data_IF_857911875483
#
_entry.id   IF_857911875483
#
_cell.length_a   1.000
_cell.length_b   1.000
_cell.length_c   1.000
_cell.angle_alpha   90.00
_cell.angle_beta   90.00
_cell.angle_gamma   90.00
#
_symmetry.space_group_name_H-M   'P 1'
#
loop_
_entity.id
_entity.type
_entity.pdbx_description
1 polymer ?
#
# COMPACT_ATOMS: atom_id res chain seq x y z
N UNK A 1 1.41 20.05 -15.02
CA UNK A 1 0.21 18.70 -14.35
C UNK A 1 -0.60 18.46 -13.25
N UNK A 2 -1.31 17.73 -13.12
CA UNK A 2 -2.08 17.86 -11.98
C UNK A 2 -1.36 16.83 -10.90
N UNK A 3 -1.42 17.66 -9.76
CA UNK A 3 -0.60 17.59 -9.17
C UNK A 3 -0.64 16.07 -8.34
N UNK A 4 -0.23 15.16 -8.16
CA UNK A 4 -0.02 13.70 -7.66
C UNK A 4 -0.50 13.43 -6.24
N UNK A 5 -0.46 14.58 -5.24
CA UNK A 5 -1.28 14.95 -3.93
C UNK A 5 -2.61 14.25 -4.18
N UNK A 6 -3.56 15.30 -5.12
CA UNK A 6 -4.77 15.02 -5.82
C UNK A 6 -5.80 13.78 -5.91
N UNK A 7 -4.37 12.77 -5.68
CA UNK A 7 -4.61 11.26 -5.61
C UNK A 7 -5.43 10.96 -3.79
N UNK A 8 -4.75 11.23 -3.27
CA UNK A 8 -4.85 10.83 -1.95
C UNK A 8 -6.31 11.99 -1.12
N UNK A 9 -5.68 13.27 -1.72
CA UNK A 9 -6.90 13.86 -1.47
C UNK A 9 -8.69 14.05 -2.00
N UNK A 10 -8.48 13.57 -3.71
CA UNK A 10 -9.74 13.18 -4.15
C UNK A 10 -10.25 11.84 -3.42
N UNK A 11 -9.58 10.65 -3.13
CA UNK A 11 -10.09 9.97 -1.99
C UNK A 11 -10.61 9.76 -1.13
N UNK A 12 -10.26 10.53 0.22
CA UNK A 12 -10.50 10.84 1.75
C UNK A 12 -11.42 11.62 1.11
N UNK A 13 -11.18 12.93 0.64
CA UNK A 13 -12.45 14.23 0.21
C UNK A 13 -13.52 13.27 -0.05
N UNK A 14 -13.74 12.70 -1.14
CA UNK A 14 -15.12 11.75 -1.76
C UNK A 14 -15.23 10.68 -0.01
N UNK A 15 -14.21 10.06 0.09
CA UNK A 15 -14.48 9.13 1.37
C UNK A 15 -15.30 9.53 2.56
N UNK A 16 -15.01 10.93 2.97
CA UNK A 16 -15.85 11.70 3.35
C UNK A 16 -16.67 12.00 3.01
N UNK A 17 -16.99 12.77 2.26
CA UNK A 17 -18.65 13.14 1.37
C UNK A 17 -19.15 11.69 1.29
N UNK A 18 -19.04 10.71 0.79
CA UNK A 18 -20.17 9.61 1.55
C UNK A 18 -20.50 9.32 1.83
N UNK A 19 -19.77 9.24 3.51
CA UNK A 19 -20.68 9.40 4.73
C UNK A 19 -21.40 10.27 5.36
N UNK A 20 -21.67 11.19 4.89
CA UNK A 20 -22.39 12.65 4.91
C UNK A 20 -23.76 12.24 3.81
N UNK A 21 -23.11 12.13 2.56
CA UNK A 21 -23.86 12.12 1.06
C UNK A 21 -25.13 10.75 1.13
N UNK A 22 -24.73 9.70 1.62
CA UNK A 22 -25.10 8.74 1.42
C UNK A 22 -26.45 8.48 1.67
N UNK A 23 -27.32 9.38 2.23
CA UNK A 23 -28.69 9.70 1.82
C UNK A 23 -29.44 9.27 1.18
N UNK A 24 -28.25 10.31 -0.01
CA UNK A 24 -28.78 10.64 -1.72
C UNK A 24 -28.83 9.07 -2.00
N UNK A 25 -28.95 7.79 -1.47
CA UNK A 25 -29.00 6.61 -2.30
C UNK A 25 -27.16 5.68 -3.19
N UNK A 26 -27.75 4.34 -2.63
CA UNK A 26 -26.54 3.57 -2.62
C UNK A 26 -25.96 3.58 -4.50
N UNK A 27 -26.60 3.77 -5.49
CA UNK A 27 -26.18 4.30 -6.55
C UNK A 27 -25.71 5.55 -6.81
N UNK A 28 -25.88 6.84 -6.30
CA UNK A 28 -24.99 7.82 -6.17
C UNK A 28 -23.59 7.77 -5.76
N UNK A 29 -23.99 6.49 -4.63
CA UNK A 29 -22.35 6.60 -3.89
C UNK A 29 -21.48 5.98 -4.70
N UNK A 30 -22.14 4.58 -4.72
CA UNK A 30 -21.06 3.88 -5.88
C UNK A 30 -20.73 4.69 -7.57
N UNK A 31 -21.61 5.39 -8.02
CA UNK A 31 -21.26 6.01 -9.48
C UNK A 31 -19.71 7.32 -8.71
N UNK A 32 -20.39 7.95 -7.61
CA UNK A 32 -18.70 9.10 -6.89
C UNK A 32 -17.72 8.41 -6.82
N UNK A 33 -17.42 7.10 -5.98
CA UNK A 33 -16.73 5.82 -6.12
C UNK A 33 -15.68 6.00 -7.46
N UNK A 34 -16.48 5.53 -8.43
CA UNK A 34 -16.39 5.13 -9.81
C UNK A 34 -15.11 6.22 -9.88
N UNK A 35 -15.92 7.66 -9.91
CA UNK A 35 -15.70 8.84 -10.51
C UNK A 35 -14.50 9.68 -10.14
N UNK A 36 -14.01 8.88 -8.64
CA UNK A 36 -12.97 9.20 -8.14
C UNK A 36 -11.78 8.30 -7.90
N UNK A 37 -11.98 6.87 -8.51
CA UNK A 37 -10.61 6.30 -8.73
C UNK A 37 -10.33 6.40 -10.20
N UNK A 38 -11.11 6.46 -11.46
CA UNK A 38 -11.00 7.30 -12.61
C UNK A 38 -10.21 8.61 -12.51
N UNK A 39 -10.80 9.26 -11.56
CA UNK A 39 -9.68 10.73 -11.28
C UNK A 39 -8.51 10.18 -11.02
N UNK A 40 -7.99 9.09 -9.83
CA UNK A 40 -6.72 8.73 -9.65
C UNK A 40 -6.23 8.02 -10.68
N UNK A 41 -6.83 7.62 -11.44
CA UNK A 41 -6.11 6.50 -12.54
C UNK A 41 -5.32 7.49 -13.95
N UNK A 42 -6.53 9.16 -14.22
CA UNK A 42 -6.18 9.59 -15.36
C UNK A 42 -5.08 10.82 -14.29
N UNK A 43 -5.10 10.84 -13.24
CA UNK A 43 -3.84 12.06 -12.49
C UNK A 43 -2.75 10.63 -13.03
N UNK A 44 -2.55 9.45 -12.20
CA UNK A 44 -1.39 8.61 -12.34
C UNK A 44 -0.53 8.02 -13.90
N UNK A 45 -1.62 8.22 -15.06
CA UNK A 45 -1.48 8.06 -16.21
C UNK A 45 -0.87 9.09 -17.42
N UNK A 46 -1.53 9.97 -16.82
CA UNK A 46 -0.94 11.51 -17.05
C UNK A 46 0.67 12.04 -16.94
N UNK A 47 1.00 11.39 -15.46
CA UNK A 47 2.47 11.46 -14.91
C UNK A 47 2.85 10.42 -15.69
N UNK A 48 2.43 9.44 -15.90
CA UNK A 48 3.19 8.40 -16.99
C UNK A 48 3.53 8.85 -17.96
N UNK A 49 2.48 9.23 -18.89
CA UNK A 49 2.57 9.77 -20.41
C UNK A 49 3.46 11.08 -20.30
N UNK A 50 3.75 11.68 -19.56
CA UNK A 50 4.57 13.33 -19.33
C UNK A 50 5.92 12.47 -19.03
N UNK A 51 6.16 11.80 -17.95
CA UNK A 51 7.66 10.63 -18.72
C UNK A 51 7.86 10.09 -19.59
N UNK A 52 7.01 9.24 -20.26
CA UNK A 52 7.17 8.68 -21.91
C UNK A 52 7.61 9.61 -22.45
N UNK A 53 7.18 10.68 -22.64
CA UNK A 53 6.97 11.94 -24.16
C UNK A 53 8.01 12.27 -23.68
N UNK A 54 9.37 12.23 -22.30
CA UNK A 54 10.74 12.76 -22.09
C UNK A 54 10.19 14.65 -21.74
N UNK A 55 8.76 14.94 -21.24
CA UNK A 55 8.92 16.35 -20.46
C UNK A 55 8.93 16.74 -19.44
N UNK A 56 9.58 15.43 -18.48
CA UNK A 56 9.07 15.96 -16.81
C UNK A 56 10.51 14.93 -16.38
N UNK A 57 10.72 15.78 -14.88
CA UNK A 57 11.78 14.95 -14.27
C UNK A 57 10.54 14.94 -12.98
N UNK A 58 11.04 13.65 -11.96
CA UNK A 58 10.39 13.49 -10.73
C UNK A 58 10.19 14.50 -9.91
N UNK A 59 9.05 14.05 -9.60
CA UNK A 59 8.63 15.57 -8.89
C UNK A 59 8.47 14.86 -7.05
N UNK A 60 9.25 15.76 -6.17
CA UNK A 60 8.97 15.78 -4.46
C UNK A 60 7.84 16.48 -4.22
N UNK A 61 6.87 15.94 -3.33
CA UNK A 61 5.64 16.42 -3.28
C UNK A 61 5.95 16.55 -1.48
N UNK A 62 6.61 18.01 -1.12
CA UNK A 62 6.46 18.05 -0.02
C UNK A 62 5.36 18.19 1.19
N UNK A 63 4.65 17.69 1.89
CA UNK A 63 3.38 18.02 2.56
C UNK A 63 3.99 19.31 3.40
N UNK A 64 2.30 20.03 4.18
CA UNK A 64 2.18 21.25 4.87
C UNK A 64 3.07 22.20 4.99
N UNK A 65 4.50 22.39 3.77
CA UNK A 65 5.20 23.22 3.13
C UNK A 65 6.28 23.71 3.35
N UNK A 66 7.19 22.37 4.37
CA UNK A 66 8.18 22.34 4.93
C UNK A 66 8.82 21.04 3.83
N UNK A 67 10.19 20.70 3.63
CA UNK A 67 11.06 20.08 3.36
C UNK A 67 11.46 18.71 4.13
N UNK A 68 11.77 17.87 3.96
CA UNK A 68 12.47 16.93 4.07
C UNK A 68 14.03 17.71 5.88
N UNK A 69 13.58 16.86 6.53
CA UNK A 69 13.07 15.83 7.44
C UNK A 69 11.74 16.04 7.93
N UNK A 70 11.47 17.43 7.96
CA UNK A 70 9.91 18.01 8.48
C UNK A 70 8.62 17.94 8.17
N UNK A 71 8.91 17.21 6.96
CA UNK A 71 7.34 16.72 6.48
C UNK A 71 7.78 15.33 6.04
N UNK A 72 6.36 14.99 5.84
CA UNK A 72 6.17 13.80 4.91
C UNK A 72 6.16 14.26 3.69
N UNK A 73 7.72 13.50 2.58
CA UNK A 73 7.61 13.38 1.23
C UNK A 73 7.16 12.33 0.52
N UNK A 74 6.50 13.05 -0.50
CA UNK A 74 5.35 11.82 -1.51
C UNK A 74 6.54 12.25 -2.94
N UNK A 75 7.05 10.96 -3.39
CA UNK A 75 7.90 11.16 -4.97
C UNK A 75 6.98 10.69 -5.97
N UNK A 76 6.92 11.12 -6.98
CA UNK A 76 6.27 10.85 -8.48
C UNK A 76 7.29 11.01 -9.20
N UNK A 77 8.02 9.68 -9.36
CA UNK A 77 9.15 9.64 -10.42
C UNK A 77 7.98 8.51 -11.30
N UNK A 78 9.28 8.15 -12.61
CA UNK A 78 8.64 6.77 -13.39
C UNK A 78 8.09 5.46 -12.65
N UNK A 79 9.13 5.08 -12.24
CA UNK A 79 8.17 3.69 -11.16
C UNK A 79 6.95 3.71 -10.69
N UNK A 80 7.06 5.43 -9.86
CA UNK A 80 5.98 5.43 -8.88
C UNK A 80 4.69 5.40 -10.12
N UNK A 81 4.68 6.44 -11.21
CA UNK A 81 3.55 6.91 -11.53
C UNK A 81 3.12 5.62 -12.76
N UNK A 82 4.17 4.72 -12.98
CA UNK A 82 4.04 3.56 -13.83
C UNK A 82 2.60 2.39 -13.14
N UNK A 83 3.22 1.82 -11.66
CA UNK A 83 2.76 1.41 -10.98
C UNK A 83 1.37 1.62 -10.23
N UNK A 84 1.31 3.01 -9.91
CA UNK A 84 0.10 3.74 -9.44
C UNK A 84 -0.99 3.71 -10.14
N UNK A 85 -0.31 3.82 -11.45
CA UNK A 85 -1.42 3.88 -12.92
C UNK A 85 -1.88 2.02 -12.83
N UNK A 86 -0.96 1.41 -12.52
CA UNK A 86 -1.37 0.17 -12.57
C UNK A 86 -2.37 -0.52 -11.42
N UNK A 87 -2.02 -0.19 -10.16
CA UNK A 87 -2.95 -0.08 -9.33
C UNK A 87 -4.34 0.70 -9.26
N UNK A 88 -4.36 1.71 -9.98
CA UNK A 88 -5.44 2.68 -10.25
C UNK A 88 -6.49 1.99 -11.52
N UNK A 89 -5.57 1.89 -12.47
CA UNK A 89 -6.68 0.87 -13.43
C UNK A 89 -6.89 -0.69 -13.22
N UNK A 90 -6.47 -0.93 -12.54
CA UNK A 90 -6.54 -2.45 -11.57
C UNK A 90 -7.99 -2.70 -10.49
N UNK A 91 -7.72 -1.25 -9.78
CA UNK A 91 -8.99 -0.87 -8.94
C UNK A 91 -10.11 0.02 -9.73
N UNK A 92 -9.77 0.31 -10.89
CA UNK A 92 -11.05 0.95 -11.89
C UNK A 92 -12.05 -0.47 -11.98
N UNK A 93 -11.21 -1.53 -12.95
CA UNK A 93 -11.87 -2.55 -13.34
C UNK A 93 -12.38 -3.50 -12.16
N UNK A 94 -11.52 -3.51 -10.97
CA UNK A 94 -12.80 -3.98 -9.93
C UNK A 94 -13.54 -3.04 -9.43
N UNK A 95 -13.42 -1.90 -8.97
CA UNK A 95 -14.50 -1.21 -8.74
C UNK A 95 -15.97 -1.33 -9.79
N UNK A 96 -15.36 -1.31 -11.30
CA UNK A 96 -16.47 -1.70 -12.13
C UNK A 96 -17.50 -3.45 -11.50
N UNK A 97 -16.68 -3.58 -11.58
CA UNK A 97 -17.16 -5.62 -11.19
C UNK A 97 -17.80 -5.34 -10.29
N UNK A 98 -17.13 -5.29 -8.99
CA UNK A 98 -17.71 -5.05 -7.54
C UNK A 98 -19.04 -3.99 -7.30
N UNK A 99 -19.10 -3.51 -8.37
CA UNK A 99 -19.93 -1.83 -8.02
C UNK A 99 -21.54 -2.87 -7.31
N UNK A 100 -22.14 -3.60 -7.60
CA UNK A 100 -23.65 -4.20 -7.68
C UNK A 100 -23.05 -5.49 -6.59
N UNK A 101 -21.84 -5.69 -5.96
CA UNK A 101 -22.02 -6.41 -5.00
C UNK A 101 -21.21 -5.44 -3.54
N UNK A 102 -21.06 -3.75 -3.71
CA UNK A 102 -21.02 -3.32 -2.63
C UNK A 102 -22.26 -2.38 -2.54
N UNK A 103 -22.68 -2.47 -3.54
CA UNK A 103 -24.04 -1.87 -2.87
C UNK A 103 -25.19 -2.65 -2.60
N UNK A 104 -25.19 -3.75 -2.14
CA UNK A 104 -25.88 -4.97 -1.40
C UNK A 104 -25.09 -4.53 -0.31
N UNK A 105 -24.03 -4.18 -0.10
CA UNK A 105 -22.86 -4.77 0.91
C UNK A 105 -23.26 -3.08 2.11
N UNK A 106 -23.73 -2.08 1.42
CA UNK A 106 -23.66 -1.05 2.02
C UNK A 106 -22.85 0.26 1.17
N UNK A 107 -22.76 1.65 1.71
CA UNK A 107 -22.38 2.78 1.08
C UNK A 107 -21.04 2.73 1.90
N UNK A 108 -20.69 2.06 2.59
CA UNK A 108 -19.13 2.03 3.80
C UNK A 108 -18.30 0.73 2.81
N UNK A 109 -18.48 -0.01 2.27
CA UNK A 109 -18.17 -1.14 1.12
C UNK A 109 -17.07 0.17 0.22
N UNK A 110 -17.93 1.41 -0.35
CA UNK A 110 -17.45 1.56 -1.37
C UNK A 110 -16.29 2.55 -0.88
N UNK A 111 -16.36 3.45 0.85
CA UNK A 111 -15.70 3.90 1.44
C UNK A 111 -14.55 3.64 1.38
N UNK A 112 -14.68 2.03 2.18
CA UNK A 112 -13.39 1.40 2.65
C UNK A 112 -12.29 0.66 0.91
N UNK A 113 -13.07 0.90 0.19
CA UNK A 113 -12.43 0.28 -1.30
C UNK A 113 -11.80 1.83 -1.86
N UNK A 114 -11.84 3.23 -1.85
CA UNK A 114 -11.46 3.91 -2.07
C UNK A 114 -10.20 4.19 -1.05
N UNK A 115 -10.55 4.13 0.21
CA UNK A 115 -9.37 4.34 0.95
C UNK A 115 -8.41 3.12 1.09
N UNK A 116 -8.76 1.97 0.49
CA UNK A 116 -7.56 0.69 0.22
C UNK A 116 -7.06 1.00 -1.10
N UNK A 117 -7.39 1.91 -1.89
CA UNK A 117 -6.74 2.05 -3.13
C UNK A 117 -5.50 3.32 -2.60
N UNK A 118 -6.65 3.97 -2.09
CA UNK A 118 -5.46 5.01 -1.63
C UNK A 118 -4.28 4.94 -1.00
N UNK A 119 -4.15 4.04 0.19
CA UNK A 119 -3.28 3.43 1.08
C UNK A 119 -2.51 2.58 -0.15
N UNK A 120 -2.29 1.81 -0.86
CA UNK A 120 -1.72 1.22 -1.92
C UNK A 120 -0.44 2.64 -2.67
N UNK A 121 -1.54 3.27 -3.13
CA UNK A 121 -0.90 4.89 -3.88
C UNK A 121 -0.01 5.26 -2.84
N UNK A 122 -0.14 5.53 -1.56
CA UNK A 122 0.77 6.41 -0.49
C UNK A 122 1.62 5.42 -0.47
N UNK A 123 1.34 4.22 -0.67
CA UNK A 123 2.51 3.37 0.03
C UNK A 123 3.81 3.43 -1.36
N UNK A 124 3.11 3.51 -2.22
CA UNK A 124 4.00 3.76 -3.87
C UNK A 124 4.65 4.73 -3.64
N UNK A 125 3.90 5.82 -3.52
CA UNK A 125 4.83 7.17 -3.35
C UNK A 125 5.34 7.74 -2.22
N UNK A 126 5.27 7.07 -1.39
CA UNK A 126 6.18 8.14 -0.05
C UNK A 126 7.31 7.65 0.08
N UNK A 127 7.87 8.42 0.62
CA UNK A 127 9.74 8.79 1.36
C UNK A 127 9.94 8.94 2.38
N UNK A 128 8.92 8.17 3.55
CA UNK A 128 9.20 8.22 4.35
C UNK A 128 8.45 7.08 5.43
N UNK A 129 9.21 6.47 6.11
CA UNK A 129 9.60 5.47 6.75
C UNK A 129 8.31 4.75 7.96
N UNK A 130 7.74 6.02 8.44
CA UNK A 130 7.00 5.82 9.28
C UNK A 130 5.71 5.91 8.61
N UNK A 131 6.05 6.41 7.73
CA UNK A 131 4.73 6.97 6.89
C UNK A 131 3.80 5.70 6.14
N UNK A 132 5.38 4.60 5.43
CA UNK A 132 4.88 3.48 5.22
C UNK A 132 4.65 2.56 5.83
N UNK A 133 4.55 2.61 7.10
CA UNK A 133 4.04 1.76 8.36
C UNK A 133 2.59 2.28 8.68
N UNK A 134 2.35 3.66 8.46
CA UNK A 134 0.74 3.69 8.92
C UNK A 134 -0.05 3.52 7.65
N UNK A 135 0.86 3.80 6.30
CA UNK A 135 -0.57 3.27 5.37
C UNK A 135 -0.34 1.60 4.99
N UNK A 136 0.64 1.04 5.69
CA UNK A 136 0.54 -0.79 5.25
C UNK A 136 -0.85 -0.78 6.45
N UNK A 137 -0.46 -0.30 7.57
CA UNK A 137 -1.71 -0.32 8.44
C UNK A 137 -3.22 -0.26 7.90
N UNK A 138 -3.38 1.49 7.25
CA UNK A 138 -4.62 1.54 6.46
C UNK A 138 -5.27 0.67 5.65
N UNK A 139 -4.19 0.24 4.96
CA UNK A 139 -4.39 -0.81 3.91
C UNK A 139 -4.56 -2.33 4.69
N UNK A 140 -4.09 -2.50 5.69
CA UNK A 140 -4.18 -4.45 6.32
C UNK A 140 -5.68 -4.46 6.60
N UNK A 141 -6.02 -2.42 7.57
CA UNK A 141 -7.41 -2.27 8.05
C UNK A 141 -8.43 -2.60 6.43
N UNK A 142 -8.33 -1.62 5.91
CA UNK A 142 -9.24 -2.00 4.91
C UNK A 142 -9.53 -3.17 4.29
N UNK A 143 -8.21 -4.19 4.03
CA UNK A 143 -8.25 -5.74 3.36
C UNK A 143 -9.03 -6.07 4.21
N UNK A 144 -8.79 -6.34 5.23
CA UNK A 144 -9.74 -7.19 6.37
C UNK A 144 -10.77 -7.06 6.64
N UNK A 145 -11.94 -5.40 6.16
CA UNK A 145 -12.80 -5.29 6.31
C UNK A 145 -13.22 -5.27 5.06
N UNK A 146 -13.34 -5.30 4.07
CA UNK A 146 -13.21 -6.04 2.62
C UNK A 146 -13.20 -7.50 2.53
N UNK A 147 -12.79 -7.97 3.37
CA UNK A 147 -13.25 -9.51 3.55
C UNK A 147 -13.93 -9.92 4.18
N UNK A 148 -14.20 -9.23 5.64
CA UNK A 148 -15.30 -9.11 6.55
C UNK A 148 -16.88 -8.74 6.06
N UNK A 149 -16.91 -7.78 5.13
CA UNK A 149 -18.27 -7.19 4.44
C UNK A 149 -18.45 -8.73 4.09
N UNK A 150 -18.13 -9.76 3.24
CA UNK A 150 -18.30 -11.27 2.67
C UNK A 150 -18.75 -11.60 3.91
N UNK A 151 -20.30 -12.64 3.69
CA UNK A 151 -21.03 -13.30 4.38
C UNK A 151 -20.42 -14.88 4.58
N UNK A 152 -20.40 -15.46 6.11
CA UNK A 152 -19.65 -17.06 5.91
C UNK A 152 -18.47 -17.24 7.23
N UNK A 153 -18.86 -18.34 7.54
CA UNK A 153 -17.32 -18.56 8.55
C UNK A 153 -16.33 -18.44 7.96
N UNK A 154 -15.93 -18.92 6.33
CA UNK A 154 -14.77 -18.76 6.32
C UNK A 154 -14.72 -17.65 6.09
N UNK A 155 -14.63 -16.31 5.73
CA UNK A 155 -14.74 -15.02 5.18
C UNK A 155 -14.76 -14.74 6.46
N UNK A 156 -15.28 -15.11 7.85
CA UNK A 156 -15.06 -14.52 9.38
C UNK A 156 -13.32 -15.33 9.54
N UNK A 157 -13.40 -16.58 9.64
CA UNK A 157 -11.73 -17.29 10.20
C UNK A 157 -10.76 -16.61 8.75
N UNK A 158 -10.84 -16.37 7.31
CA UNK A 158 -9.75 -15.30 6.87
C UNK A 158 -9.32 -14.13 7.22
N UNK A 159 -10.72 -13.23 7.82
CA UNK A 159 -10.36 -12.45 7.74
C UNK A 159 -9.76 -11.82 9.33
N UNK A 160 -9.84 -12.31 10.70
CA UNK A 160 -9.86 -12.42 11.29
C UNK A 160 -7.66 -13.32 11.58
N UNK A 161 -7.81 -14.26 11.01
CA UNK A 161 -6.11 -14.61 10.51
C UNK A 161 -5.11 -13.95 10.14
N UNK A 162 -5.53 -13.37 8.68
CA UNK A 162 -5.46 -11.92 8.12
C UNK A 162 -5.27 -10.92 9.36
N UNK A 163 -6.12 -10.30 10.37
CA UNK A 163 -5.60 -9.07 11.15
C UNK A 163 -4.74 -9.89 12.06
N UNK A 164 -4.56 -10.81 12.72
CA UNK A 164 -3.49 -11.41 13.62
C UNK A 164 -2.05 -11.35 12.74
N UNK A 165 -1.56 -11.72 11.77
CA UNK A 165 -0.61 -12.31 10.97
C UNK A 165 -0.25 -10.29 10.64
N UNK A 166 -1.12 -9.23 10.22
CA UNK A 166 -0.60 -8.45 9.82
C UNK A 166 -0.08 -7.15 10.79
N UNK A 167 -1.13 -7.43 12.01
CA UNK A 167 -1.11 -6.87 13.35
C UNK A 167 0.20 -7.11 13.95
N UNK A 168 0.60 -8.34 13.76
CA UNK A 168 2.16 -8.76 14.16
C UNK A 168 3.26 -8.72 13.47
N UNK A 169 2.74 -8.70 12.27
CA UNK A 169 4.01 -7.94 11.27
C UNK A 169 3.97 -6.77 11.11
N UNK A 170 3.24 -5.93 11.49
CA UNK A 170 3.52 -4.39 11.50
C UNK A 170 3.77 -3.65 12.78
N UNK A 171 3.18 -4.74 14.17
CA UNK A 171 4.12 -4.16 15.34
C UNK A 171 5.66 -4.87 15.19
N UNK A 172 6.34 -5.73 14.60
CA UNK A 172 7.57 -5.72 14.08
C UNK A 172 8.31 -4.59 13.12
N UNK A 173 7.47 -4.10 12.49
CA UNK A 173 7.92 -3.29 11.61
C UNK A 173 8.24 -1.74 12.40
N UNK A 174 7.08 -1.60 13.27
CA UNK A 174 7.11 -0.57 14.08
C UNK A 174 8.19 -0.61 15.09
N UNK A 175 8.56 -1.78 15.59
CA UNK A 175 10.02 -1.79 16.53
C UNK A 175 10.69 -1.55 15.65
N UNK A 176 11.20 -1.86 14.60
CA UNK A 176 12.12 -1.93 13.44
C UNK A 176 12.46 -0.21 13.23
N UNK A 177 11.33 0.65 13.01
CA UNK A 177 11.52 1.76 12.74
C UNK A 177 11.64 2.55 13.98
N UNK A 178 10.93 2.50 14.98
CA UNK A 178 11.18 2.79 16.47
C UNK A 178 12.84 2.96 16.68
N UNK A 179 13.74 2.21 16.24
CA UNK A 179 15.03 1.80 16.47
C UNK A 179 16.12 2.56 15.32
N UNK A 180 15.23 2.18 14.14
CA UNK A 180 16.07 2.79 13.17
C UNK A 180 16.13 4.33 13.41
N UNK A 181 14.83 4.94 13.71
CA UNK A 181 14.81 6.48 14.28
C UNK A 181 16.08 6.60 15.57
N UNK A 182 16.18 5.77 16.45
CA UNK A 182 16.88 6.04 17.57
C UNK A 182 18.49 5.70 16.99
N UNK A 183 18.91 5.29 16.12
CA UNK A 183 20.19 5.27 15.34
C UNK A 183 20.64 6.09 14.38
N UNK A 184 19.77 6.77 13.96
CA UNK A 184 19.87 7.59 12.70
C UNK A 184 19.21 8.77 12.94
N UNK A 185 18.29 8.91 13.56
CA UNK A 185 17.70 10.60 14.02
C UNK A 185 16.84 11.00 12.32
N UNK A 186 16.30 10.01 11.66
CA UNK A 186 15.96 10.15 10.60
C UNK A 186 15.02 9.22 9.69
N UNK A 187 14.05 9.52 9.10
CA UNK A 187 12.64 8.44 9.03
C UNK A 187 12.65 8.53 6.88
N UNK A 188 13.26 9.66 6.65
CA UNK A 188 13.48 9.44 5.44
C UNK A 188 14.24 8.46 4.77
N UNK A 189 13.38 8.01 3.93
CA UNK A 189 14.03 6.84 3.12
C UNK A 189 15.55 7.27 2.25
N UNK A 190 15.67 8.56 1.62
CA UNK A 190 16.85 8.88 1.08
C UNK A 190 18.27 9.38 1.89
N UNK A 191 17.59 9.30 2.75
CA UNK A 191 18.75 9.77 4.35
C UNK A 191 19.29 8.68 5.03
N UNK A 192 18.39 7.54 4.78
CA UNK A 192 18.81 6.04 5.34
C UNK A 192 19.76 5.21 4.51
N UNK A 193 19.33 5.32 3.28
CA UNK A 193 20.75 4.69 2.24
C UNK A 193 21.99 4.98 2.20
N UNK A 194 22.92 4.01 2.74
CA UNK A 194 24.12 4.15 3.02
C UNK A 194 24.50 4.75 4.42
N UNK A 195 23.65 4.88 5.05
CA UNK A 195 23.64 5.16 6.68
C UNK A 195 24.01 4.43 6.94
N UNK A 196 25.80 4.93 7.71
CA UNK A 196 26.32 4.34 8.50
C UNK A 196 26.39 3.62 9.90
N UNK A 197 25.23 4.39 10.30
CA UNK A 197 24.67 3.68 11.86
C UNK A 197 23.47 2.37 11.92
N UNK A 198 23.57 2.36 10.71
CA UNK A 198 22.52 1.11 10.25
C UNK A 198 23.42 0.17 10.33
N UNK A 199 24.71 0.04 9.75
CA UNK A 199 26.11 -0.96 9.54
C UNK A 199 26.18 -1.57 11.33
N UNK A 200 26.11 -0.46 12.10
CA UNK A 200 26.49 -1.12 13.27
C UNK A 200 26.17 -1.96 14.51
N UNK A 201 26.12 -2.77 15.34
CA UNK A 201 25.26 -4.06 15.70
C UNK A 201 24.11 -3.64 16.18
N UNK A 202 23.71 -2.42 16.29
CA UNK A 202 21.96 -2.02 17.15
C UNK A 202 21.75 -1.58 15.92
N UNK A 203 22.29 -1.21 14.59
CA UNK A 203 21.62 -0.70 13.81
C UNK A 203 21.10 -1.48 12.55
N UNK A 204 21.89 -2.68 12.66
CA UNK A 204 21.60 -3.85 11.67
C UNK A 204 20.35 -4.72 12.69
N UNK A 205 20.35 -4.92 13.63
CA UNK A 205 18.51 -5.17 13.89
C UNK A 205 17.53 -4.43 13.94
N UNK A 206 18.12 -3.37 13.90
CA UNK A 206 17.25 -2.12 13.35
C UNK A 206 16.55 -2.44 12.07
N UNK A 207 17.44 -2.37 11.16
CA UNK A 207 17.33 -2.62 9.15
C UNK A 207 17.05 -4.28 9.57
N UNK A 208 17.27 -5.33 10.32
CA UNK A 208 16.70 -6.87 10.04
C UNK A 208 15.35 -6.86 10.63
N UNK A 209 14.46 -6.10 11.61
CA UNK A 209 13.27 -5.62 12.27
C UNK A 209 12.28 -5.38 10.84
N UNK A 210 13.14 -4.21 10.13
CA UNK A 210 12.21 -3.58 8.82
C UNK A 210 11.92 -4.70 7.84
N UNK A 211 13.42 -5.11 7.95
CA UNK A 211 13.62 -6.11 6.84
C UNK A 211 12.44 -6.96 6.42
N UNK A 212 12.18 -8.01 7.75
CA UNK A 212 11.99 -9.40 8.19
C UNK A 212 10.45 -8.91 7.96
N UNK A 213 9.64 -7.63 8.84
CA UNK A 213 8.51 -7.15 8.61
C UNK A 213 7.87 -7.42 7.05
N UNK A 214 8.98 -6.67 6.45
CA UNK A 214 8.60 -6.37 4.79
C UNK A 214 8.47 -7.42 3.91
N UNK A 215 9.30 -8.54 4.27
CA UNK A 215 9.44 -10.22 3.79
C UNK A 215 8.17 -10.65 4.31
N UNK A 216 7.76 -10.76 5.44
CA UNK A 216 6.87 -11.38 6.04
C UNK A 216 4.82 -10.87 5.57
N UNK A 217 5.21 -9.48 4.90
CA UNK A 217 4.13 -8.85 4.26
C UNK A 217 4.31 -9.40 3.10
N UNK A 218 5.23 -9.95 2.36
CA UNK A 218 4.53 -10.14 0.92
C UNK A 218 4.10 -12.03 1.00
N UNK A 219 4.32 -12.15 2.27
CA UNK A 219 3.48 -13.96 2.48
C UNK A 219 4.20 -14.88 1.80
N UNK A 220 5.76 -15.02 2.32
CA UNK A 220 6.87 -15.89 1.75
C UNK A 220 6.06 -17.21 2.46
N UNK A 221 6.01 -18.64 1.36
CA UNK A 221 6.83 -19.76 1.95
C UNK A 221 7.40 -19.89 3.05
N UNK A 222 7.59 -20.31 4.18
CA UNK A 222 5.93 -21.18 4.86
C UNK A 222 5.05 -20.08 5.51
N UNK A 223 5.49 -19.01 5.59
CA UNK A 223 4.48 -18.60 6.61
C UNK A 223 3.79 -17.32 5.30
N UNK A 224 3.18 -18.22 4.91
CA UNK A 224 1.63 -17.72 3.87
C UNK A 224 0.04 -17.85 4.16
N UNK A 225 0.23 -18.93 4.92
CA UNK A 225 -1.40 -19.13 5.18
C UNK A 225 -2.29 -18.93 5.53
N UNK A 226 -2.05 -17.53 6.16
CA UNK A 226 -3.22 -16.27 6.10
C UNK A 226 -3.46 -15.57 4.67
N UNK A 227 -2.65 -15.67 4.04
CA UNK A 227 -2.61 -15.06 2.81
C UNK A 227 -3.37 -16.18 1.95
N UNK A 228 -3.50 -17.30 1.66
CA UNK A 228 -3.96 -18.68 1.22
C UNK A 228 -5.57 -18.27 1.63
N UNK A 229 -6.15 -18.31 3.00
CA UNK A 229 -6.91 -17.98 3.80
C UNK A 229 -8.15 -16.59 2.87
N UNK A 230 -7.12 -15.68 2.60
CA UNK A 230 -7.69 -14.53 2.13
C UNK A 230 -8.16 -14.63 0.58
N UNK A 231 -7.33 -15.80 -0.31
CA UNK A 231 -7.73 -16.04 -1.69
C UNK A 231 -9.14 -16.85 -1.45
N UNK A 232 -9.17 -17.72 -0.29
CA UNK A 232 -10.23 -18.92 -0.73
C UNK A 232 -11.51 -17.68 -0.07
N UNK A 233 -11.33 -16.92 1.24
CA UNK A 233 -12.22 -16.12 2.05
C UNK A 233 -12.57 -15.09 1.87
N UNK A 234 -12.54 -14.39 0.36
CA UNK A 234 -12.88 -13.28 0.04
C UNK A 234 -13.45 -13.33 -1.28
N UNK A 235 -14.56 -12.52 -1.90
CA UNK A 235 -15.14 -12.08 -2.94
C UNK A 235 -14.23 -11.98 -3.81
N UNK A 236 -14.41 -13.08 -5.26
CA UNK A 236 -13.28 -13.41 -6.41
C UNK A 236 -12.52 -11.99 -6.97
N UNK A 237 -13.46 -11.06 -7.15
CA UNK A 237 -13.74 -9.44 -7.75
C UNK A 237 -12.25 -9.20 -6.57
N UNK A 238 -12.55 -9.17 -5.14
CA UNK A 238 -11.33 -8.54 -4.28
C UNK A 238 -10.16 -9.51 -4.41
N UNK A 239 -10.04 -10.40 -4.30
CA UNK A 239 -9.03 -11.44 -4.49
C UNK A 239 -7.73 -11.21 -5.88
N UNK A 240 -8.13 -11.12 -6.93
CA UNK A 240 -7.83 -10.70 -8.05
C UNK A 240 -7.06 -9.23 -7.38
N UNK A 241 -7.57 -8.04 -6.71
CA UNK A 241 -7.30 -6.83 -6.79
C UNK A 241 -5.69 -6.55 -5.49
N UNK A 242 -6.02 -7.94 -4.65
CA UNK A 242 -5.11 -8.12 -3.60
C UNK A 242 -3.66 -8.82 -4.57
N UNK A 243 -3.87 -9.32 -5.40
CA UNK A 243 -3.19 -10.21 -6.20
C UNK A 243 -2.33 -9.46 -7.14
N UNK A 244 -2.85 -8.57 -7.39
CA UNK A 244 -2.01 -7.33 -8.50
C UNK A 244 -1.85 -6.03 -8.04
N UNK A 245 -2.40 -5.39 -7.18
CA UNK A 245 -2.81 -4.15 -6.79
C UNK A 245 -2.00 -4.43 -5.57
N UNK A 246 -2.17 -4.72 -4.80
CA UNK A 246 -1.30 -4.88 -2.64
C UNK A 246 -0.24 -5.24 -3.28
N UNK A 247 -0.12 -6.93 -3.98
CA UNK A 247 1.64 -7.52 -4.41
C UNK A 247 2.19 -6.21 -4.86
N UNK A 248 1.89 -5.54 -5.85
CA UNK A 248 2.87 -4.45 -6.38
C UNK A 248 3.13 -3.47 -5.49
N UNK A 249 1.87 -3.08 -4.63
CA UNK A 249 2.81 -1.93 -3.52
C UNK A 249 3.53 -2.08 -2.66
N UNK A 250 3.29 -3.76 -2.43
CA UNK A 250 4.14 -4.18 -1.38
C UNK A 250 5.39 -4.36 -1.70
N UNK A 251 5.57 -5.24 -2.96
CA UNK A 251 6.87 -5.39 -3.72
C UNK A 251 8.09 -4.06 -4.08
N UNK A 252 6.65 -2.62 -4.53
CA UNK A 252 7.82 -1.92 -4.34
C UNK A 252 8.16 -1.17 -2.81
N UNK A 253 7.61 -1.32 -1.96
CA UNK A 253 7.97 -1.12 -1.18
C UNK A 253 8.71 -1.62 -0.23
N UNK A 254 9.02 -3.07 -0.57
CA UNK A 254 10.22 -3.59 -0.32
C UNK A 254 11.72 -3.64 -0.96
N UNK A 255 11.15 -3.32 -2.78
CA UNK A 255 12.29 -2.87 -3.44
C UNK A 255 13.00 -1.34 -2.61
N UNK A 256 12.21 -0.14 -2.14
CA UNK A 256 12.77 0.89 -1.30
C UNK A 256 13.53 0.60 -0.45
N UNK A 257 12.77 -0.34 0.53
CA UNK A 257 13.71 -0.84 1.57
C UNK A 257 15.07 -1.53 1.24
N UNK A 258 14.95 -2.50 0.17
CA UNK A 258 16.60 -2.98 -0.04
C UNK A 258 17.43 -2.10 -0.72
N UNK A 259 17.44 -1.11 -0.88
CA UNK A 259 18.42 -0.09 -1.21
C UNK A 259 18.65 0.94 0.02
N UNK A 260 18.05 0.58 1.55
CA UNK A 260 18.71 0.93 2.08
C UNK A 260 19.21 -0.21 3.00
N UNK A 261 18.98 -1.19 2.65
CA UNK A 261 19.46 -2.41 3.44
C UNK A 261 20.60 -2.80 2.81
N UNK A 262 21.02 -2.59 1.95
CA UNK A 262 22.18 -2.88 0.86
C UNK A 262 22.14 -4.39 0.28
N UNK A 263 23.35 -4.36 -0.37
CA UNK A 263 23.43 -5.42 -1.14
C UNK A 263 23.38 -6.74 -1.04
N UNK A 264 23.47 -6.76 0.67
CA UNK A 264 23.92 -8.48 1.77
C UNK A 264 22.42 -8.93 2.02
N UNK A 265 21.45 -8.03 1.54
CA UNK A 265 19.87 -8.79 1.65
C UNK A 265 19.56 -9.38 0.03
N UNK A 266 20.33 -8.99 -1.16
CA UNK A 266 19.74 -9.59 -2.21
C UNK A 266 19.94 -10.96 -2.01
N UNK A 267 21.22 -11.76 -1.77
CA UNK A 267 20.67 -13.20 -1.72
C UNK A 267 20.07 -13.91 -0.61
N UNK A 268 20.02 -13.73 0.43
CA UNK A 268 18.82 -14.32 1.15
C UNK A 268 17.49 -13.68 0.73
N UNK A 269 16.90 -12.66 0.04
CA UNK A 269 15.79 -12.36 -0.95
C UNK A 269 15.61 -13.12 -1.86
N UNK A 270 16.72 -13.28 -2.67
CA UNK A 270 16.13 -14.56 -3.64
C UNK A 270 16.31 -16.09 -3.05
N UNK A 271 16.97 -16.14 -2.16
CA UNK A 271 16.40 -17.69 -1.34
C UNK A 271 15.29 -17.72 -1.00
N UNK A 272 14.84 -17.01 0.03
CA UNK A 272 13.22 -17.14 0.01
C UNK A 272 12.21 -16.67 -1.37
N UNK A 273 12.80 -16.05 -1.68
CA UNK A 273 11.98 -15.93 -3.38
C UNK A 273 11.87 -17.41 -4.02
N UNK A 274 13.00 -17.63 -4.44
CA UNK A 274 13.20 -18.98 -4.62
C UNK A 274 12.07 -20.21 -3.94
N UNK A 275 12.38 -20.34 -2.68
CA UNK A 275 11.73 -21.23 -1.77
C UNK A 275 10.44 -21.24 -1.75
N UNK A 276 9.79 -19.55 -1.78
CA UNK A 276 8.79 -19.83 -2.03
C UNK A 276 7.93 -20.06 -3.79
N UNK A 277 8.84 -19.67 -4.33
CA UNK A 277 8.49 -20.24 -5.59
C UNK A 277 8.00 -21.83 -5.75
N UNK A 278 9.10 -22.82 -5.54
CA UNK A 278 8.80 -23.95 -5.42
C UNK A 278 7.85 -24.51 -4.19
N UNK A 279 7.67 -24.07 -3.48
CA UNK A 279 6.63 -24.31 -2.50
C UNK A 279 5.30 -24.18 -2.63
N UNK A 280 4.84 -23.07 -3.47
CA UNK A 280 3.61 -22.59 -3.85
C UNK A 280 2.89 -23.24 -4.96
#
# INVERSE_FOLDING_TARGET
MVDPIYIVAAALGVGFLIGILGKLGKTFTGVLSLLTIAFMTYVSSGWLWAFYSGNQVAEVISTAGFTAPFSINLLMGYNEAFLTTIVNFVGLLGGIYLFFNFGRKGRNAYVVYIVFLMGLNVLIMSRDLFNLFVFLEITSIATAGLILIEDGNRTVGAGFKYMLATSAISSIFLLGIIFVYFFTGTLYLDDLIGNSALLGKGGSIALFLVMIAAILEMKPFPANGWGLDVYEGSHQGFSALISTATATASYYMLYKLLLIAGPQWNYPIALIGAFTFVGA
#
